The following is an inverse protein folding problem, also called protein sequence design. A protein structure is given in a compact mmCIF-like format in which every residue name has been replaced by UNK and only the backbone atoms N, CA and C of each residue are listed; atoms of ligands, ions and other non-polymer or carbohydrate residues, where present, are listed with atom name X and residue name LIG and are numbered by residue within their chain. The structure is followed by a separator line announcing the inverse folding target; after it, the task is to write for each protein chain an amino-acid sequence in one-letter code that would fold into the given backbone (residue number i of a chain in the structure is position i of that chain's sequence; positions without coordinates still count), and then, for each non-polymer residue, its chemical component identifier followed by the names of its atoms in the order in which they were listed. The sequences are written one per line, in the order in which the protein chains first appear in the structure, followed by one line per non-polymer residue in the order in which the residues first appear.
data_IF_757191456940
#
_entry.id   IF_757191456940
#
_cell.length_a   1.000
_cell.length_b   1.000
_cell.length_c   1.000
_cell.angle_alpha   90.00
_cell.angle_beta   90.00
_cell.angle_gamma   90.00
#
_symmetry.space_group_name_H-M   'P 1'
#
loop_
_entity.id
_entity.type
_entity.pdbx_description
1 polymer ?
#
# COMPACT_ATOMS: atom_id res chain seq x y z
N UNK A 1 -6.56 -0.89 -6.28
CA UNK A 1 -5.68 -0.20 -5.60
C UNK A 1 -3.85 -0.39 -5.97
N UNK A 2 -3.91 1.04 -6.17
CA UNK A 2 -2.25 1.10 -6.23
C UNK A 2 -1.61 1.63 -5.10
N UNK A 3 -0.75 1.17 -4.66
CA UNK A 3 -0.22 1.95 -3.17
C UNK A 3 1.57 2.27 -3.94
N UNK A 4 1.99 3.35 -3.25
CA UNK A 4 3.46 4.06 -3.31
C UNK A 4 3.97 4.69 -2.32
N UNK A 5 4.91 4.60 -1.41
CA UNK A 5 5.67 5.24 -1.04
C UNK A 5 7.36 5.03 -0.78
N UNK A 6 8.17 6.22 -0.50
CA UNK A 6 9.31 6.50 0.00
C UNK A 6 9.85 5.06 0.78
N UNK A 7 10.68 4.52 0.71
CA UNK A 7 11.14 3.69 1.48
C UNK A 7 12.37 4.31 2.46
N UNK A 8 12.56 4.18 3.58
CA UNK A 8 13.69 5.03 4.23
C UNK A 8 15.21 4.50 4.25
N UNK A 9 15.35 4.13 2.51
CA UNK A 9 16.56 3.37 1.74
C UNK A 9 16.69 4.54 0.76
N UNK A 10 15.94 5.24 0.57
CA UNK A 10 15.77 6.37 -0.83
C UNK A 10 14.27 5.86 -1.77
N UNK A 11 15.00 4.20 -2.08
CA UNK A 11 13.80 3.62 -3.06
C UNK A 11 12.38 3.62 -2.93
N UNK A 12 11.62 3.83 -3.90
CA UNK A 12 10.36 3.71 -4.18
C UNK A 12 9.66 2.65 -3.77
N UNK A 13 8.75 1.92 -2.91
CA UNK A 13 8.08 0.88 -3.21
C UNK A 13 6.61 1.14 -3.32
N UNK A 14 6.24 0.04 -4.55
CA UNK A 14 4.59 0.43 -4.97
C UNK A 14 4.41 -0.70 -5.54
N UNK A 15 3.17 -1.49 -5.23
CA UNK A 15 2.32 -2.54 -5.63
C UNK A 15 1.11 -2.11 -6.07
N UNK A 16 0.19 -3.02 -6.54
CA UNK A 16 -1.05 -2.99 -6.71
C UNK A 16 -2.06 -4.34 -6.26
N UNK A 17 -3.50 -4.00 -5.40
CA UNK A 17 -3.72 -4.64 -4.69
C UNK A 17 -5.19 -4.88 -5.17
N UNK A 18 -5.81 -5.92 -5.15
CA UNK A 18 -6.81 -6.29 -5.96
C UNK A 18 -8.18 -5.72 -5.37
N UNK A 19 -8.59 -4.81 -5.81
CA UNK A 19 -10.18 -3.82 -5.94
C UNK A 19 -11.12 -4.42 -5.22
N UNK A 20 -11.70 -4.26 -4.39
CA UNK A 20 -13.06 -4.96 -4.02
C UNK A 20 -13.23 -4.76 -2.78
N UNK A 21 -12.62 -5.00 -1.85
CA UNK A 21 -12.75 -4.67 -0.33
C UNK A 21 -12.57 -3.64 0.05
N UNK A 22 -13.32 -3.15 1.38
CA UNK A 22 -13.09 -2.00 1.84
C UNK A 22 -12.22 -1.61 2.91
N UNK A 23 -11.46 -2.53 3.17
CA UNK A 23 -10.29 -2.63 3.73
C UNK A 23 -9.01 -3.99 3.38
N UNK A 24 -7.89 -3.47 2.97
CA UNK A 24 -6.89 -4.35 2.40
C UNK A 24 -5.92 -4.31 3.71
N UNK A 25 -5.64 -5.68 4.30
CA UNK A 25 -4.36 -5.54 4.88
C UNK A 25 -3.10 -6.45 4.23
N UNK A 26 -2.22 -6.10 3.84
CA UNK A 26 -1.11 -6.42 2.88
C UNK A 26 0.59 -6.35 3.33
N UNK A 27 1.59 -7.08 3.25
CA UNK A 27 2.66 -6.66 3.44
C UNK A 27 3.50 -6.11 2.57
N UNK A 28 3.84 -4.69 2.17
CA UNK A 28 5.11 -4.69 1.26
C UNK A 28 6.38 -4.72 1.83
N UNK A 29 7.20 -5.46 0.48
CA UNK A 29 9.05 -5.46 0.96
C UNK A 29 9.42 -4.21 -0.09
N UNK A 30 10.63 -3.96 0.49
CA UNK A 30 11.27 -2.76 -0.65
C UNK A 30 12.50 -3.88 -0.87
N UNK A 31 12.34 -4.23 -2.12
CA UNK A 31 13.24 -5.12 -2.80
C UNK A 31 15.02 -4.86 -2.62
N UNK A 32 15.04 -3.87 -2.74
CA UNK A 32 16.64 -2.86 -2.45
C UNK A 32 17.34 -3.38 -0.97
N UNK A 33 16.34 -2.82 0.50
CA UNK A 33 16.89 -3.43 1.69
C UNK A 33 16.20 -4.34 3.04
N UNK A 34 15.21 -4.92 1.74
CA UNK A 34 14.26 -5.73 2.21
C UNK A 34 13.66 -5.53 4.09
N UNK A 35 13.22 -3.67 4.23
CA UNK A 35 12.47 -3.73 5.13
C UNK A 35 10.82 -4.31 4.80
N UNK A 36 10.36 -4.27 5.59
CA UNK A 36 8.77 -5.22 5.74
C UNK A 36 7.80 -4.09 6.21
N UNK A 37 6.76 -3.29 5.56
CA UNK A 37 5.77 -3.08 5.89
C UNK A 37 4.48 -3.51 6.24
N UNK A 38 4.17 -3.41 7.03
CA UNK A 38 2.47 -3.83 7.30
C UNK A 38 1.48 -2.75 7.65
N UNK A 39 0.81 -3.02 5.87
CA UNK A 39 -0.07 -1.91 5.38
C UNK A 39 -1.37 -2.54 5.82
N UNK A 40 -2.22 -1.08 6.14
CA UNK A 40 -3.70 -1.48 6.28
C UNK A 40 -4.40 -0.39 5.41
N UNK A 41 -5.06 -0.74 4.22
CA UNK A 41 -5.25 0.58 2.70
C UNK A 41 -6.92 0.48 3.30
N UNK A 42 -7.22 1.33 3.31
CA UNK A 42 -9.15 1.73 3.33
C UNK A 42 -9.29 2.29 2.56
N UNK A 43 -10.58 2.18 1.38
CA UNK A 43 -10.78 2.77 1.19
C UNK A 43 -12.22 3.70 1.48
N UNK A 44 -11.58 5.22 1.25
CA UNK A 44 -12.93 6.21 1.91
C UNK A 44 -14.14 6.59 0.90
N UNK A 45 -15.37 6.12 1.44
CA UNK A 45 -16.34 6.21 0.54
C UNK A 45 -16.48 7.56 0.89
N UNK A 46 -16.29 8.83 -0.32
CA UNK A 46 -16.90 9.92 -0.26
C UNK A 46 -18.44 9.88 -0.44
N UNK A 47 -19.03 10.44 0.39
CA UNK A 47 -20.72 10.71 0.68
C UNK A 47 -21.04 11.87 -0.53
N UNK A 48 -20.96 11.53 -1.53
CA UNK A 48 -21.81 12.31 -2.60
C UNK A 48 -23.04 11.72 -2.73
N UNK A 49 -24.16 11.04 -2.60
CA UNK A 49 -25.44 10.98 -2.79
C UNK A 49 -26.26 11.62 -3.56
#
# INVERSE_FOLDING_TARGET
MEYQFKCGCGEEVSDFTRGGDIEISTNAICEHCGTVYALTITTLRTKYD
#
